data_IF_694474075166
#
_entry.id   IF_694474075166
#
_cell.length_a   1.000
_cell.length_b   1.000
_cell.length_c   1.000
_cell.angle_alpha   90.00
_cell.angle_beta   90.00
_cell.angle_gamma   90.00
#
_symmetry.space_group_name_H-M   'P 1'
#
loop_
_entity.id
_entity.type
_entity.pdbx_description
1 polymer ?
#
# COMPACT_ATOMS: atom_id res chain seq x y z
N UNK A 1 -9.68 11.71 20.73
CA UNK A 1 -8.21 12.05 20.44
C UNK A 1 -8.11 11.14 19.14
N UNK A 2 -8.52 11.56 17.63
CA UNK A 2 -7.53 11.11 16.18
C UNK A 2 -6.67 10.29 16.35
N UNK A 3 -5.86 9.08 15.68
CA UNK A 3 -5.12 8.80 15.30
C UNK A 3 -4.31 10.29 15.26
N UNK A 4 -4.41 10.61 14.03
CA UNK A 4 -3.99 12.22 13.60
C UNK A 4 -3.51 12.85 14.46
N UNK A 5 -4.42 13.13 15.35
CA UNK A 5 -4.02 14.35 16.74
C UNK A 5 -3.16 14.10 17.14
N UNK A 6 -2.79 12.78 17.58
CA UNK A 6 -1.25 12.20 18.15
C UNK A 6 -0.44 12.78 17.69
N UNK A 7 -0.30 12.81 16.43
CA UNK A 7 1.10 12.95 15.61
C UNK A 7 1.20 14.14 15.21
N UNK A 8 0.17 15.20 14.67
CA UNK A 8 -0.03 16.24 14.21
C UNK A 8 0.88 17.40 15.26
N UNK A 9 0.86 16.92 16.33
CA UNK A 9 1.98 18.08 16.99
C UNK A 9 3.33 17.54 17.65
N UNK A 10 3.82 16.27 17.20
CA UNK A 10 5.40 15.98 17.35
C UNK A 10 5.95 17.09 16.72
N UNK A 11 7.00 17.49 17.18
CA UNK A 11 7.82 18.69 16.92
C UNK A 11 8.99 18.18 15.84
N UNK A 12 9.90 18.67 15.10
CA UNK A 12 11.07 18.54 14.90
C UNK A 12 11.82 19.46 14.03
N UNK A 13 13.09 19.26 13.76
CA UNK A 13 13.98 19.92 13.40
C UNK A 13 14.51 19.68 11.74
N UNK A 14 14.04 20.18 10.88
CA UNK A 14 14.90 20.29 9.57
C UNK A 14 16.05 20.48 9.33
N UNK A 15 17.14 19.87 9.23
CA UNK A 15 18.48 20.81 8.62
C UNK A 15 18.59 21.03 7.08
N UNK A 16 18.10 19.96 6.33
CA UNK A 16 18.51 19.46 4.96
C UNK A 16 17.35 18.35 4.75
N UNK A 17 17.42 18.31 3.44
CA UNK A 17 16.93 16.58 2.31
C UNK A 17 17.44 16.65 1.55
N UNK A 18 18.27 15.05 1.26
CA UNK A 18 18.86 14.62 0.05
C UNK A 18 17.31 13.36 -0.68
N UNK A 19 17.86 13.07 -1.64
CA UNK A 19 17.29 12.40 -2.59
C UNK A 19 18.01 10.82 -2.58
N UNK A 20 17.37 9.75 -2.37
CA UNK A 20 18.02 8.64 -3.29
C UNK A 20 17.34 7.65 -4.59
N UNK A 21 17.38 7.60 -5.48
CA UNK A 21 16.76 6.95 -6.37
C UNK A 21 17.09 5.49 -6.65
N UNK A 22 16.24 5.06 -6.75
CA UNK A 22 16.31 3.56 -6.73
C UNK A 22 16.07 3.04 -7.94
N UNK A 23 16.30 1.66 -8.36
CA UNK A 23 15.66 1.25 -9.95
C UNK A 23 15.53 -0.27 -9.53
N UNK A 24 14.69 -1.48 -10.22
CA UNK A 24 14.82 -2.54 -10.24
C UNK A 24 13.95 -3.59 -11.17
N UNK A 25 14.54 -4.14 -11.60
CA UNK A 25 13.27 -4.88 -12.75
C UNK A 25 12.52 -5.36 -11.73
N UNK A 26 10.94 -5.69 -12.35
CA UNK A 26 10.00 -6.48 -11.39
C UNK A 26 9.56 -7.33 -12.33
N UNK A 27 9.07 -8.42 -11.53
CA UNK A 27 8.38 -9.46 -12.25
C UNK A 27 7.08 -9.20 -13.10
N UNK A 28 6.23 -7.74 -12.99
CA UNK A 28 5.43 -7.29 -13.96
C UNK A 28 6.11 -7.06 -15.59
N UNK A 29 7.57 -7.18 -15.60
CA UNK A 29 8.04 -6.86 -16.84
C UNK A 29 8.29 -5.72 -16.97
N UNK A 30 8.57 -4.64 -16.01
CA UNK A 30 8.91 -3.43 -16.26
C UNK A 30 10.35 -2.71 -14.98
N UNK A 31 11.20 -1.83 -15.29
CA UNK A 31 11.85 -1.41 -14.75
C UNK A 31 11.38 -0.15 -13.39
N UNK A 32 11.25 -0.58 -12.27
CA UNK A 32 10.48 -0.02 -11.22
C UNK A 32 11.61 0.97 -10.81
N UNK A 33 10.81 2.54 -10.69
CA UNK A 33 11.88 3.47 -10.21
C UNK A 33 11.20 3.78 -8.88
N UNK A 34 11.40 4.46 -7.97
CA UNK A 34 11.17 4.82 -6.51
C UNK A 34 12.50 5.83 -6.45
N UNK A 35 12.11 6.92 -5.87
CA UNK A 35 12.79 7.77 -5.41
C UNK A 35 12.61 7.72 -3.41
N UNK A 36 13.32 7.71 -2.41
CA UNK A 36 13.39 7.69 -0.81
C UNK A 36 13.77 9.35 -1.20
N UNK A 37 12.87 9.60 -0.22
CA UNK A 37 13.16 11.38 0.56
C UNK A 37 13.89 11.37 1.75
N UNK A 38 15.02 11.57 2.18
CA UNK A 38 15.64 11.19 3.53
C UNK A 38 15.82 12.90 4.30
N UNK A 39 14.95 13.20 5.30
CA UNK A 39 15.16 14.41 6.03
C UNK A 39 16.35 14.68 7.03
N UNK A 40 17.24 14.82 7.32
CA UNK A 40 18.21 15.24 7.60
C UNK A 40 18.04 16.47 9.61
N UNK A 41 18.29 15.99 10.38
CA UNK A 41 18.13 16.91 11.32
C UNK A 41 18.70 16.36 12.68
N UNK A 42 19.39 17.31 13.41
CA UNK A 42 19.76 16.43 14.72
C UNK A 42 20.89 15.64 14.79
N UNK A 43 21.75 15.18 13.89
CA UNK A 43 21.93 14.16 13.86
C UNK A 43 21.49 13.38 13.02
N UNK A 44 20.13 12.94 12.96
CA UNK A 44 19.04 11.75 12.81
C UNK A 44 19.01 12.07 11.24
N UNK A 45 17.89 10.95 10.64
CA UNK A 45 17.79 10.86 9.37
C UNK A 45 16.10 10.12 9.66
N UNK A 46 15.60 10.82 8.79
CA UNK A 46 13.99 10.31 8.19
C UNK A 46 13.52 10.10 7.09
N UNK A 47 12.77 9.19 6.65
CA UNK A 47 12.71 8.20 5.58
C UNK A 47 11.59 8.75 4.77
N UNK A 48 11.06 8.55 3.65
CA UNK A 48 9.95 8.30 3.11
C UNK A 48 9.91 8.12 1.54
N UNK A 49 9.10 7.39 0.93
CA UNK A 49 9.67 6.77 -0.59
C UNK A 49 8.29 7.60 -1.28
N UNK A 50 8.90 8.29 -2.34
CA UNK A 50 8.24 8.80 -3.80
C UNK A 50 7.47 7.35 -4.66
N UNK A 51 6.38 7.02 -4.56
CA UNK A 51 6.31 5.71 -5.50
C UNK A 51 5.47 6.09 -6.64
N UNK A 52 5.83 7.34 -7.36
CA UNK A 52 5.97 7.64 -8.68
C UNK A 52 6.01 6.62 -9.65
N UNK A 53 4.80 6.20 -10.55
CA UNK A 53 5.30 5.43 -11.25
C UNK A 53 5.96 5.17 -12.71
N UNK A 54 5.79 6.65 -13.41
CA UNK A 54 6.58 6.52 -14.52
C UNK A 54 8.19 6.95 -14.13
N UNK A 55 8.73 6.55 -14.67
CA UNK A 55 10.50 7.02 -14.05
C UNK A 55 10.78 8.54 -14.26
N UNK A 56 10.43 9.21 -15.52
CA UNK A 56 10.91 10.59 -16.11
C UNK A 56 10.09 11.36 -15.14
N UNK A 57 9.23 11.08 -14.56
CA UNK A 57 8.24 11.97 -13.19
C UNK A 57 9.09 12.23 -11.83
N UNK A 58 10.20 11.38 -12.07
CA UNK A 58 11.25 11.06 -10.71
C UNK A 58 12.24 12.60 -10.68
N UNK A 59 12.16 13.60 -11.46
CA UNK A 59 13.00 14.30 -12.04
C UNK A 59 12.47 15.79 -12.89
N UNK A 60 12.49 16.91 -12.50
CA UNK A 60 13.62 17.34 -11.06
C UNK A 60 12.00 17.09 -9.96
N UNK A 61 13.04 16.75 -9.02
CA UNK A 61 11.77 17.09 -7.41
C UNK A 61 11.58 18.82 -7.04
N UNK A 62 10.73 19.16 -6.68
CA UNK A 62 10.89 20.60 -6.03
C UNK A 62 11.87 20.83 -4.95
N UNK A 63 12.40 21.97 -5.41
CA UNK A 63 12.95 22.78 -4.24
C UNK A 63 12.20 23.01 -2.77
N UNK A 64 12.18 22.72 -1.74
CA UNK A 64 12.04 23.23 -0.57
C UNK A 64 12.90 23.63 0.18
N UNK A 65 11.91 24.76 1.16
CA UNK A 65 12.94 25.82 1.71
C UNK A 65 12.24 25.02 3.47
N UNK A 66 12.42 23.80 3.91
CA UNK A 66 11.98 23.58 4.67
C UNK A 66 12.71 23.76 5.85
N UNK A 67 13.94 24.10 6.25
CA UNK A 67 14.67 24.33 6.99
C UNK A 67 13.99 24.98 8.41
N UNK A 68 14.48 24.13 9.43
CA UNK A 68 13.71 25.15 10.82
C UNK A 68 12.96 23.85 11.71
N UNK A 69 12.65 24.37 12.81
CA UNK A 69 11.68 23.40 13.93
C UNK A 69 10.02 23.53 12.94
N UNK A 70 9.48 22.99 12.82
CA UNK A 70 8.20 22.36 12.63
C UNK A 70 7.38 21.44 12.81
N UNK A 71 6.43 21.46 13.69
CA UNK A 71 5.40 20.56 13.26
C UNK A 71 4.78 19.26 12.53
N UNK A 72 4.69 18.04 12.54
CA UNK A 72 4.38 17.24 11.42
C UNK A 72 2.83 17.73 10.73
N UNK A 73 2.31 18.35 11.70
CA UNK A 73 1.22 19.16 10.70
C UNK A 73 1.02 20.38 9.97
N UNK A 74 2.34 21.28 10.44
CA UNK A 74 3.21 22.30 9.77
C UNK A 74 3.18 22.40 8.91
N UNK A 75 4.62 21.05 8.39
CA UNK A 75 4.76 20.62 7.39
C UNK A 75 3.57 19.77 6.02
N UNK A 76 3.13 19.24 6.78
CA UNK A 76 1.30 18.78 5.92
C UNK A 76 1.12 20.12 5.05
N UNK A 77 0.92 21.09 6.32
CA UNK A 77 0.12 21.99 5.37
C UNK A 77 1.10 23.25 4.66
N UNK A 78 2.23 23.49 4.60
CA UNK A 78 3.15 24.03 3.84
C UNK A 78 3.30 22.92 2.50
N UNK A 79 3.30 21.44 2.54
CA UNK A 79 3.17 20.93 1.56
C UNK A 79 1.63 21.39 0.00
N UNK A 80 0.68 21.99 0.82
CA UNK A 80 -0.53 22.22 0.59
C UNK A 80 -0.38 23.72 -1.02
N UNK A 81 1.04 24.07 -0.76
CA UNK A 81 1.33 25.14 -1.53
C UNK A 81 2.60 25.33 -2.40
N UNK A 82 2.96 24.03 -1.95
CA UNK A 82 3.86 23.47 -3.43
C UNK A 82 3.22 22.65 -4.15
N UNK A 83 4.16 23.08 -5.72
CA UNK A 83 3.91 22.32 -6.79
C UNK A 83 5.06 21.37 -6.80
N UNK A 84 4.44 19.97 -6.58
CA UNK A 84 5.56 18.93 -6.35
C UNK A 84 5.77 18.56 -7.66
N UNK A 85 5.06 18.83 -8.89
CA UNK A 85 6.01 18.55 -10.34
C UNK A 85 6.67 20.25 -10.77
N UNK A 86 7.45 20.27 -10.94
CA UNK A 86 7.69 22.05 -10.95
C UNK A 86 7.94 22.15 -12.46
N UNK A 87 8.36 21.18 -13.08
CA UNK A 87 8.71 21.37 -14.78
C UNK A 87 7.56 20.90 -15.58
N UNK A 88 6.86 19.91 -15.22
CA UNK A 88 5.61 19.31 -16.39
C UNK A 88 4.33 18.79 -15.06
N UNK A 89 3.34 19.15 -15.37
CA UNK A 89 2.27 17.81 -14.54
C UNK A 89 2.60 16.75 -14.83
N UNK A 90 2.47 15.43 -13.69
CA UNK A 90 3.09 14.08 -13.97
C UNK A 90 2.18 13.39 -14.65
N UNK A 91 2.27 12.56 -15.70
CA UNK A 91 1.86 11.35 -16.74
C UNK A 91 0.28 11.02 -16.00
N UNK A 92 0.27 10.43 -14.50
CA UNK A 92 -0.79 10.22 -13.86
C UNK A 92 -1.33 10.97 -12.96
N UNK A 93 -2.48 11.20 -12.76
CA UNK A 93 -2.95 12.16 -11.55
C UNK A 93 -2.69 11.99 -10.22
N UNK A 94 -2.34 10.32 -10.02
CA UNK A 94 -2.26 10.17 -8.92
C UNK A 94 -0.77 10.41 -7.90
N UNK A 95 0.24 11.06 -8.69
CA UNK A 95 1.78 10.78 -8.44
C UNK A 95 1.91 12.36 -7.68
N UNK A 96 1.04 13.45 -7.62
CA UNK A 96 1.25 14.24 -6.48
C UNK A 96 0.66 13.81 -5.04
N UNK A 97 -0.45 12.79 -5.04
CA UNK A 97 -0.36 12.63 -4.06
C UNK A 97 1.16 11.16 -3.22
N UNK A 98 1.32 10.79 -3.88
CA UNK A 98 2.54 9.60 -3.94
C UNK A 98 3.77 10.40 -3.56
N UNK A 99 4.13 11.80 -4.28
CA UNK A 99 5.39 12.41 -3.70
C UNK A 99 4.63 13.23 -2.19
N UNK A 100 3.73 13.52 -2.19
CA UNK A 100 3.94 14.16 -0.84
C UNK A 100 3.81 13.04 0.22
N UNK A 101 3.52 11.73 -0.16
CA UNK A 101 3.39 10.92 1.08
C UNK A 101 4.98 10.86 1.00
N UNK A 102 5.56 11.02 0.65
CA UNK A 102 7.47 10.61 0.27
C UNK A 102 8.02 11.98 1.78
N UNK A 103 7.58 13.38 0.86
CA UNK A 103 7.76 14.18 2.16
C UNK A 103 6.76 13.80 3.97
N UNK A 104 5.35 13.71 3.83
CA UNK A 104 5.15 13.43 5.14
C UNK A 104 5.67 12.29 5.71
N UNK A 105 5.63 11.15 5.44
CA UNK A 105 6.29 10.13 5.83
C UNK A 105 7.44 10.20 6.30
N UNK A 106 8.42 11.09 5.79
CA UNK A 106 9.92 11.54 6.02
C UNK A 106 10.14 11.98 6.91
N UNK A 107 9.26 13.29 7.05
CA UNK A 107 8.89 14.04 8.35
C UNK A 107 8.84 13.28 9.41
N UNK A 108 7.40 12.42 9.45
CA UNK A 108 7.15 11.77 10.62
C UNK A 108 7.91 10.84 11.41
N UNK A 109 9.29 10.27 10.48
CA UNK A 109 10.36 9.18 10.75
C UNK A 109 10.84 10.11 11.33
N UNK A 110 11.53 11.08 10.68
CA UNK A 110 12.29 11.96 11.53
C UNK A 110 11.54 12.30 12.83
N UNK A 111 10.51 13.72 12.82
CA UNK A 111 9.97 13.52 14.53
C UNK A 111 9.51 12.57 15.54
N UNK A 112 9.57 11.11 15.10
CA UNK A 112 9.56 10.22 16.04
C UNK A 112 10.73 9.61 16.59
N UNK A 113 11.73 9.68 15.98
CA UNK A 113 13.17 9.43 15.60
C UNK A 113 13.85 10.75 16.73
N UNK A 114 13.45 11.46 16.64
CA UNK A 114 13.81 12.59 17.36
C UNK A 114 13.24 12.66 18.63
N UNK A 115 12.09 11.86 19.10
CA UNK A 115 11.55 11.84 20.09
C UNK A 115 11.71 10.92 20.61
N UNK A 116 12.45 9.87 20.21
CA UNK A 116 12.98 8.26 20.81
C UNK A 116 12.11 7.66 20.75
N UNK A 117 10.49 7.82 19.85
CA UNK A 117 9.42 6.57 20.33
C UNK A 117 9.30 6.23 19.04
N UNK A 118 8.75 5.04 19.03
CA UNK A 118 7.96 4.84 17.69
C UNK A 118 6.39 5.04 17.39
N UNK A 119 5.94 4.80 15.95
CA UNK A 119 4.63 4.78 15.62
C UNK A 119 3.66 4.79 16.65
N UNK A 120 3.78 3.46 17.09
CA UNK A 120 2.55 2.59 17.85
C UNK A 120 2.56 3.35 19.29
N UNK A 121 3.92 3.65 19.96
CA UNK A 121 3.84 4.50 20.80
C UNK A 121 3.62 5.74 20.79
N UNK A 122 3.75 6.03 19.60
CA UNK A 122 2.39 7.92 19.53
C UNK A 122 1.07 7.48 19.15
N UNK A 123 0.51 6.37 18.97
CA UNK A 123 -0.61 6.66 18.47
C UNK A 123 -1.11 5.39 19.69
N UNK A 124 -0.22 4.81 20.39
CA UNK A 124 -0.67 4.27 22.00
C UNK A 124 -1.34 2.73 21.19
N UNK A 125 -0.60 2.50 20.15
CA UNK A 125 -1.01 0.96 19.62
C UNK A 125 0.12 -0.11 19.16
N UNK A 126 -0.25 -1.35 20.26
CA UNK A 126 1.37 -2.19 20.14
C UNK A 126 1.44 -2.38 18.19
N UNK A 127 2.39 -3.05 18.45
CA UNK A 127 2.84 -3.80 16.99
C UNK A 127 2.50 -5.43 17.57
N UNK A 128 2.14 -5.95 16.05
CA UNK A 128 1.62 -7.25 15.78
C UNK A 128 2.03 -7.81 14.96
N UNK A 129 2.50 -9.43 15.01
CA UNK A 129 2.76 -10.02 13.77
C UNK A 129 1.80 -9.56 12.40
N UNK A 130 2.64 -9.34 11.34
CA UNK A 130 1.78 -9.36 10.37
C UNK A 130 1.06 -10.13 9.25
N UNK A 131 0.07 -10.69 8.99
CA UNK A 131 0.05 -11.85 8.22
C UNK A 131 0.18 -11.08 6.45
N UNK A 132 0.73 -11.71 5.65
CA UNK A 132 0.62 -11.05 4.55
C UNK A 132 0.48 -12.34 3.61
N UNK A 133 -0.13 -11.79 2.24
CA UNK A 133 -0.54 -12.16 1.26
C UNK A 133 0.48 -12.21 -0.09
N UNK A 134 0.84 -13.22 -1.19
CA UNK A 134 1.83 -13.03 -2.19
C UNK A 134 0.86 -12.64 -2.94
N UNK A 135 1.18 -11.17 -3.58
CA UNK A 135 0.38 -10.58 -4.91
C UNK A 135 1.32 -11.51 -6.18
N UNK A 136 0.41 -11.97 -7.02
CA UNK A 136 0.94 -12.70 -8.83
C UNK A 136 -0.39 -12.76 -9.56
N UNK A 137 0.57 -12.92 -10.54
CA UNK A 137 -0.25 -13.39 -11.93
C UNK A 137 0.00 -15.00 -12.35
N UNK A 138 1.01 -15.53 -11.54
CA UNK A 138 1.45 -16.56 -11.63
C UNK A 138 0.72 -17.59 -11.03
N UNK A 139 1.10 -18.80 -11.43
CA UNK A 139 1.25 -20.31 -10.84
C UNK A 139 1.85 -20.46 -9.36
N UNK A 140 1.36 -20.15 -8.52
CA UNK A 140 1.35 -20.43 -7.36
C UNK A 140 2.22 -21.41 -6.33
N UNK A 141 1.51 -23.16 -6.97
CA UNK A 141 1.95 -24.25 -6.94
C UNK A 141 3.60 -24.02 -6.14
N UNK A 142 4.45 -23.87 -7.37
CA UNK A 142 6.16 -23.76 -7.16
C UNK A 142 6.57 -22.61 -5.43
N UNK A 143 5.96 -21.60 -5.57
CA UNK A 143 5.93 -20.90 -4.19
C UNK A 143 5.66 -22.04 -3.13
N UNK A 144 4.10 -22.92 -3.11
CA UNK A 144 3.64 -24.20 -2.09
C UNK A 144 4.77 -25.09 -1.60
N UNK A 145 5.67 -25.34 -2.91
CA UNK A 145 6.45 -26.32 -2.24
C UNK A 145 7.85 -25.89 -1.35
N UNK A 146 8.02 -24.44 -1.49
CA UNK A 146 8.68 -23.97 -0.24
C UNK A 146 8.40 -23.50 1.06
N UNK A 147 7.00 -23.13 0.87
CA UNK A 147 6.38 -22.02 1.55
C UNK A 147 5.15 -22.62 1.56
N UNK A 148 4.46 -24.00 2.21
CA UNK A 148 3.29 -24.31 2.66
C UNK A 148 1.98 -23.87 3.20
N UNK A 149 2.76 -22.54 4.04
CA UNK A 149 1.80 -21.37 4.65
C UNK A 149 1.54 -20.18 4.05
N UNK A 150 1.69 -20.03 2.74
CA UNK A 150 1.78 -18.69 1.89
C UNK A 150 0.26 -19.07 1.97
N UNK A 151 -0.05 -17.48 1.39
CA UNK A 151 -1.50 -17.17 1.10
C UNK A 151 -1.53 -16.20 -0.20
N UNK A 152 -2.27 -15.87 -0.74
CA UNK A 152 -2.02 -15.20 -2.21
C UNK A 152 -3.16 -14.13 -2.41
N UNK A 153 -2.64 -12.95 -2.88
CA UNK A 153 -3.66 -12.15 -3.79
C UNK A 153 -3.68 -12.79 -5.68
N UNK A 154 -4.09 -12.81 -5.84
CA UNK A 154 -4.08 -13.31 -7.44
C UNK A 154 -5.14 -11.85 -8.23
N UNK A 155 -4.22 -11.30 -9.41
CA UNK A 155 -4.77 -11.14 -10.22
C UNK A 155 -5.46 -11.62 -11.82
N UNK A 156 -6.63 -12.03 -11.78
CA UNK A 156 -7.16 -13.05 -12.60
C UNK A 156 -7.75 -12.28 -14.23
N UNK A 157 -7.15 -12.80 -14.93
CA UNK A 157 -6.72 -12.81 -16.60
C UNK A 157 -7.52 -13.76 -17.03
N UNK A 158 -8.97 -13.08 -18.33
CA UNK A 158 -9.60 -13.65 -19.12
C UNK A 158 -8.77 -15.20 -20.02
N UNK A 159 -7.74 -15.44 -20.01
CA UNK A 159 -6.83 -16.19 -20.77
C UNK A 159 -6.64 -17.36 -19.94
N UNK A 160 -6.99 -17.31 -17.92
CA UNK A 160 -6.78 -18.48 -17.38
C UNK A 160 -7.71 -19.54 -17.90
N UNK A 161 -7.41 -20.66 -17.91
CA UNK A 161 -7.60 -21.91 -18.32
C UNK A 161 -8.46 -22.22 -16.96
N UNK A 162 -9.95 -22.72 -17.13
CA UNK A 162 -10.54 -23.13 -15.68
C UNK A 162 -9.61 -24.32 -15.04
N UNK A 163 -9.40 -25.04 -15.91
CA UNK A 163 -8.28 -26.33 -15.12
C UNK A 163 -7.35 -26.14 -14.05
N UNK A 164 -6.48 -25.03 -14.69
CA UNK A 164 -5.42 -24.05 -13.71
C UNK A 164 -6.25 -23.11 -12.42
N UNK A 165 -7.44 -22.43 -12.90
CA UNK A 165 -8.20 -22.05 -11.97
C UNK A 165 -8.52 -22.88 -10.44
N UNK A 166 -9.13 -23.93 -10.86
CA UNK A 166 -9.69 -25.22 -10.35
C UNK A 166 -8.76 -25.45 -9.42
N UNK A 167 -7.10 -26.24 -9.81
CA UNK A 167 -5.96 -26.74 -8.90
C UNK A 167 -5.27 -25.86 -8.67
N UNK A 168 -5.25 -24.21 -8.64
CA UNK A 168 -5.26 -23.06 -7.07
C UNK A 168 -6.22 -23.10 -6.87
N UNK A 169 -7.15 -23.14 -6.86
CA UNK A 169 -8.61 -23.07 -5.63
C UNK A 169 -8.30 -24.42 -4.78
N UNK A 170 -8.46 -25.70 -5.10
CA UNK A 170 -7.83 -26.84 -4.51
C UNK A 170 -6.65 -26.13 -3.71
N UNK A 171 -5.99 -25.45 -3.44
CA UNK A 171 -5.03 -25.16 -2.85
C UNK A 171 -5.48 -24.87 -0.98
N UNK A 172 -6.51 -23.93 -1.41
CA UNK A 172 -6.77 -23.23 -0.20
C UNK A 172 -6.15 -22.21 0.01
N UNK A 173 -5.29 -21.50 -1.04
CA UNK A 173 -4.48 -20.92 -0.57
C UNK A 173 -4.82 -19.30 -0.78
N UNK A 174 -5.37 -19.02 -1.89
CA UNK A 174 -6.61 -17.88 -2.54
C UNK A 174 -6.99 -17.22 -1.13
N UNK A 175 -6.75 -15.69 -1.16
CA UNK A 175 -7.59 -14.96 -0.08
C UNK A 175 -8.06 -13.43 -0.71
N UNK A 176 -7.13 -12.92 -1.89
CA UNK A 176 -7.41 -11.44 -2.39
C UNK A 176 -7.78 -12.26 -4.21
N UNK A 177 -8.90 -11.72 -5.02
CA UNK A 177 -9.01 -11.73 -6.41
C UNK A 177 -8.86 -10.28 -6.52
N UNK A 178 -8.03 -10.17 -7.82
CA UNK A 178 -8.23 -8.68 -7.76
C UNK A 178 -8.24 -8.56 -9.42
N UNK A 179 -9.71 -7.65 -9.53
CA UNK A 179 -9.92 -7.50 -11.12
C UNK A 179 -9.38 -6.69 -11.79
N UNK A 180 -8.32 -5.74 -11.13
CA UNK A 180 -8.23 -4.33 -11.73
C UNK A 180 -8.90 -3.21 -12.81
N UNK A 181 -10.42 -3.45 -12.40
CA UNK A 181 -11.37 -3.15 -13.24
C UNK A 181 -11.27 -1.08 -13.57
N UNK A 182 -10.32 -0.62 -12.52
CA UNK A 182 -10.27 0.92 -12.36
C UNK A 182 -8.77 1.11 -12.64
N UNK A 183 -7.59 0.05 -13.23
CA UNK A 183 -6.82 0.53 -14.43
C UNK A 183 -6.68 0.72 -15.33
N UNK A 184 -7.51 1.87 -16.01
CA UNK A 184 -8.07 1.59 -17.35
C UNK A 184 -7.04 2.79 -18.31
N UNK A 185 -6.28 2.01 -19.41
CA UNK A 185 -5.09 2.31 -20.68
C UNK A 185 -3.71 2.36 -19.87
N UNK A 186 -4.01 1.26 -18.64
CA UNK A 186 -2.50 0.60 -18.42
C UNK A 186 -2.24 -0.42 -18.53
N UNK A 187 -1.06 -0.84 -18.54
CA UNK A 187 -0.77 -2.84 -18.88
C UNK A 187 -1.29 -3.38 -18.13
N UNK A 188 -2.10 -3.53 -16.88
CA UNK A 188 -2.62 -4.54 -16.22
C UNK A 188 -4.47 -4.06 -15.79
N UNK A 189 -4.56 -3.20 -17.07
CA UNK A 189 -6.44 -3.28 -17.23
C UNK A 189 -6.46 -4.32 -17.71
N UNK A 190 -7.74 -4.65 -17.33
CA UNK A 190 -8.72 -6.08 -17.25
C UNK A 190 -9.78 -5.91 -17.87
N UNK A 191 -10.60 -5.85 -18.92
CA UNK A 191 -11.93 -5.78 -19.28
C UNK A 191 -12.79 -6.85 -18.89
N UNK A 192 -14.05 -5.96 -18.50
CA UNK A 192 -15.02 -6.92 -18.09
C UNK A 192 -15.40 -7.95 -18.44
N UNK A 193 -15.13 -9.30 -17.90
CA UNK A 193 -15.74 -10.50 -18.36
C UNK A 193 -16.53 -11.31 -17.63
N UNK A 194 -17.58 -11.32 -17.51
CA UNK A 194 -18.30 -12.12 -16.49
C UNK A 194 -18.21 -13.17 -16.60
N UNK A 195 -17.67 -14.40 -17.84
CA UNK A 195 -17.59 -15.63 -17.77
C UNK A 195 -16.79 -15.81 -16.40
N UNK A 196 -15.32 -14.87 -16.41
CA UNK A 196 -14.01 -14.97 -15.87
C UNK A 196 -14.83 -15.22 -14.39
N UNK A 197 -15.72 -13.85 -13.84
CA UNK A 197 -15.96 -13.61 -12.54
C UNK A 197 -16.91 -14.75 -12.24
N UNK A 198 -17.81 -15.23 -12.84
CA UNK A 198 -18.50 -16.38 -12.19
C UNK A 198 -17.81 -17.37 -12.03
N UNK A 199 -16.86 -18.05 -12.93
CA UNK A 199 -15.36 -19.14 -12.56
C UNK A 199 -14.89 -18.54 -11.35
N UNK A 200 -14.13 -17.36 -11.26
CA UNK A 200 -13.74 -16.94 -9.97
C UNK A 200 -14.63 -16.90 -8.64
N UNK A 201 -15.90 -16.38 -9.14
CA UNK A 201 -16.66 -16.74 -7.61
C UNK A 201 -17.36 -17.91 -7.28
N UNK A 202 -17.29 -18.93 -8.33
CA UNK A 202 -17.86 -20.54 -8.33
C UNK A 202 -16.33 -20.99 -7.21
N UNK A 203 -15.37 -21.06 -8.02
CA UNK A 203 -13.75 -21.71 -7.65
C UNK A 203 -13.29 -20.71 -6.59
N UNK A 204 -13.33 -19.41 -5.85
CA UNK A 204 -12.88 -18.82 -4.94
C UNK A 204 -14.33 -18.48 -3.66
N UNK A 205 -15.23 -19.09 -2.82
CA UNK A 205 -15.73 -18.17 -2.34
C UNK A 205 -15.72 -17.85 -1.16
N UNK A 206 -14.41 -17.77 -0.83
CA UNK A 206 -14.16 -17.09 0.23
C UNK A 206 -13.01 -16.05 0.40
N UNK A 207 -12.62 -15.93 -1.36
CA UNK A 207 -11.91 -14.88 -1.27
C UNK A 207 -12.57 -13.46 -1.59
N UNK A 208 -11.90 -12.41 -1.02
CA UNK A 208 -12.06 -10.93 -0.88
C UNK A 208 -12.26 -10.52 -2.78
N UNK A 209 -13.01 -9.75 -3.21
CA UNK A 209 -13.63 -9.89 -4.41
C UNK A 209 -12.52 -8.29 -4.66
N UNK A 210 -11.55 -7.89 -4.83
CA UNK A 210 -11.27 -6.37 -5.06
C UNK A 210 -11.08 -5.89 -6.55
N UNK A 211 -11.59 -4.96 -6.39
CA UNK A 211 -11.92 -4.06 -7.56
C UNK A 211 -12.49 -4.76 -8.74
N UNK A 212 -13.89 -4.83 -8.38
CA UNK A 212 -14.32 -5.81 -9.67
C UNK A 212 -15.12 -4.39 -10.18
N UNK A 213 -15.15 -4.49 -11.28
CA UNK A 213 -16.28 -3.57 -12.66
C UNK A 213 -17.84 -3.50 -11.38
N UNK A 214 -18.51 -2.31 -11.67
CA UNK A 214 -20.05 -1.77 -11.28
C UNK A 214 -20.56 -2.06 -12.58
N UNK A 215 -20.27 -2.25 -13.76
CA UNK A 215 -20.94 -2.40 -14.62
C UNK A 215 -22.43 -2.79 -14.62
N UNK A 216 -23.25 -2.77 -15.72
CA UNK A 216 -24.42 -3.94 -15.76
C UNK A 216 -24.10 -4.57 -15.80
N UNK A 217 -23.10 -5.46 -16.58
CA UNK A 217 -22.82 -6.97 -16.81
C UNK A 217 -22.59 -7.78 -15.89
N UNK A 218 -21.78 -6.85 -15.11
CA UNK A 218 -20.79 -7.68 -13.97
C UNK A 218 -22.01 -7.54 -12.74
N UNK A 219 -22.54 -6.26 -12.63
CA UNK A 219 -23.18 -6.21 -10.95
C UNK A 219 -24.43 -7.21 -10.96
N UNK A 220 -24.89 -8.19 -11.55
CA UNK A 220 -25.79 -9.10 -11.40
C UNK A 220 -25.22 -10.39 -11.09
N UNK A 221 -23.46 -10.50 -11.44
CA UNK A 221 -22.70 -11.81 -11.28
C UNK A 221 -21.92 -11.25 -9.90
N UNK A 222 -21.96 -10.52 -9.38
CA UNK A 222 -21.75 -10.18 -8.13
C UNK A 222 -22.57 -9.98 -6.85
N UNK A 223 -23.91 -10.36 -7.24
CA UNK A 223 -25.05 -10.50 -6.38
C UNK A 223 -24.76 -10.99 -5.22
N UNK A 224 -24.15 -12.34 -5.21
CA UNK A 224 -23.55 -13.61 -4.23
C UNK A 224 -22.54 -12.90 -3.54
N UNK A 225 -21.58 -11.74 -4.08
CA UNK A 225 -20.56 -11.70 -3.18
C UNK A 225 -20.53 -9.99 -2.89
N UNK A 226 -21.41 -9.40 -2.81
CA UNK A 226 -21.78 -8.20 -1.95
C UNK A 226 -20.82 -8.06 -0.75
N UNK A 227 -20.93 -8.85 0.07
CA UNK A 227 -20.04 -9.01 1.44
C UNK A 227 -18.31 -8.96 1.34
N UNK A 228 -17.67 -9.40 0.18
CA UNK A 228 -16.67 -9.19 -0.19
C UNK A 228 -16.13 -8.59 -1.00
N UNK A 229 -16.98 -7.58 -1.36
CA UNK A 229 -16.58 -6.64 -2.21
C UNK A 229 -15.37 -5.89 -1.54
N UNK A 230 -14.57 -5.62 -2.18
CA UNK A 230 -13.35 -4.31 -1.70
C UNK A 230 -12.78 -3.77 -2.86
N UNK A 231 -12.42 -2.30 -2.31
CA UNK A 231 -11.83 -1.61 -3.52
C UNK A 231 -10.45 -0.61 -2.79
N UNK A 232 -9.49 -0.42 -3.88
CA UNK A 232 -8.26 0.05 -4.07
C UNK A 232 -7.91 1.28 -4.90
N UNK A 233 -8.23 0.73 -6.05
CA UNK A 233 -7.48 2.12 -7.36
C UNK A 233 -8.52 3.30 -7.27
N UNK A 234 -9.92 3.57 -6.63
CA UNK A 234 -10.80 4.87 -6.84
C UNK A 234 -10.05 5.45 -5.15
N UNK A 235 -9.57 4.78 -4.29
CA UNK A 235 -9.87 5.31 -2.97
C UNK A 235 -8.58 6.26 -2.52
N UNK A 236 -8.45 7.61 -2.53
CA UNK A 236 -7.92 7.98 -1.87
C UNK A 236 -7.75 9.32 -0.84
N UNK A 237 -9.18 9.41 -0.07
CA UNK A 237 -9.55 9.78 0.59
C UNK A 237 -10.79 9.11 1.18
N UNK A 238 -11.20 9.57 2.56
CA UNK A 238 -12.32 9.12 2.98
C UNK A 238 -14.04 9.58 2.03
N UNK A 239 -13.74 10.24 1.47
CA UNK A 239 -14.96 11.28 0.36
C UNK A 239 -14.88 10.18 -0.76
N UNK A 240 -14.21 9.49 -1.24
CA UNK A 240 -14.39 8.41 -2.22
C UNK A 240 -14.68 7.04 -1.61
N UNK A 241 -14.48 6.58 -0.33
CA UNK A 241 -14.99 5.75 0.33
C UNK A 241 -16.52 6.06 0.47
N UNK A 242 -17.05 7.28 0.71
CA UNK A 242 -18.39 7.67 0.83
C UNK A 242 -19.09 8.07 -0.70
N UNK A 243 -18.37 7.65 -1.74
CA UNK A 243 -18.71 8.26 -2.79
C UNK A 243 -19.53 6.74 -3.93
N UNK A 244 -18.51 5.91 -3.31
CA UNK A 244 -18.67 4.33 -3.57
C UNK A 244 -19.95 4.16 -3.70
N UNK A 245 -20.76 3.77 -5.09
CA UNK A 245 -22.04 2.95 -5.39
C UNK A 245 -22.63 1.87 -4.33
N UNK A 246 -21.64 1.50 -3.92
CA UNK A 246 -22.01 0.26 -2.99
C UNK A 246 -21.00 0.42 -1.52
N UNK A 247 -21.89 -0.39 -0.24
CA UNK A 247 -21.12 0.09 0.42
C UNK A 247 -19.68 -1.65 0.70
N UNK A 248 -18.33 -0.25 0.61
CA UNK A 248 -16.97 -1.53 0.54
C UNK A 248 -17.65 -2.32 2.11
N UNK A 249 -16.99 -3.95 2.43
CA UNK A 249 -17.24 -4.74 3.60
C UNK A 249 -15.81 -4.89 3.54
N UNK A 250 -15.14 -4.44 2.45
CA UNK A 250 -13.03 -4.65 2.48
C UNK A 250 -12.79 -3.10 2.01
N UNK A 251 -11.75 -2.83 2.52
CA UNK A 251 -10.91 -1.59 1.79
C UNK A 251 -9.25 -1.88 2.07
N UNK A 252 -8.71 -1.89 0.64
CA UNK A 252 -7.29 -2.21 0.34
C UNK A 252 -6.54 -0.79 0.72
N UNK A 253 -5.77 -0.58 1.93
CA UNK A 253 -5.61 0.85 2.41
C UNK A 253 -3.73 0.94 1.74
N UNK A 254 -3.38 2.00 0.65
CA UNK A 254 -2.26 2.13 0.02
C UNK A 254 -2.04 3.58 0.85
N UNK A 255 -1.08 3.78 1.91
CA UNK A 255 -0.99 5.11 2.40
C UNK A 255 -0.61 6.32 1.47
N UNK A 256 0.71 5.75 0.42
CA UNK A 256 1.10 6.64 -0.65
C UNK A 256 -0.30 7.48 -1.70
N UNK A 257 -1.56 6.70 -1.88
CA UNK A 257 -2.40 7.10 -2.92
C UNK A 257 -3.35 8.40 -1.63
N UNK A 258 -3.05 8.21 -0.11
CA UNK A 258 -3.67 9.64 0.45
C UNK A 258 -3.19 11.16 0.55
N UNK A 259 -1.95 10.40 -0.06
CA UNK A 259 -0.85 11.56 -0.06
C UNK A 259 -0.53 12.37 0.91
N UNK A 260 -1.77 12.20 2.25
CA UNK A 260 -1.31 12.74 3.27
C UNK A 260 -1.77 12.20 4.16
N UNK A 261 -0.54 11.99 5.85
CA UNK A 261 -1.08 11.18 7.33
C UNK A 261 -2.16 11.98 7.50
N UNK A 262 -2.70 13.04 7.48
CA UNK A 262 -4.32 13.74 7.99
C UNK A 262 -5.02 12.52 6.74
N UNK A 263 -5.18 12.80 5.90
CA UNK A 263 -6.33 11.63 4.97
C UNK A 263 -6.23 10.36 5.67
N UNK A 264 -5.23 9.61 5.25
CA UNK A 264 -4.57 8.18 5.25
C UNK A 264 -5.57 8.12 6.77
N UNK A 265 -5.36 8.27 7.88
CA UNK A 265 -6.07 8.25 9.43
C UNK A 265 -7.19 8.83 9.14
N UNK A 266 -7.19 9.48 9.42
CA UNK A 266 -9.10 10.57 8.93
C UNK A 266 -9.89 8.45 8.72
N UNK A 267 -9.24 8.48 6.93
CA UNK A 267 -10.04 6.91 6.50
C UNK A 267 -9.76 5.87 7.08
N UNK A 268 -8.41 5.55 7.70
CA UNK A 268 -8.34 4.31 9.02
C UNK A 268 -9.73 4.79 9.98
N UNK A 269 -9.68 5.61 10.97
CA UNK A 269 -10.47 5.96 12.02
C UNK A 269 -11.68 5.86 11.88
N UNK A 270 -12.16 6.14 10.31
CA UNK A 270 -13.60 5.92 9.90
C UNK A 270 -13.62 4.23 9.33
N UNK A 271 -13.00 3.79 9.07
CA UNK A 271 -13.40 2.59 8.76
C UNK A 271 -13.37 1.81 9.80
N UNK A 272 -12.35 2.08 10.69
CA UNK A 272 -12.75 1.10 12.20
C UNK A 272 -14.41 1.38 12.77
N UNK A 273 -14.70 2.92 12.59
CA UNK A 273 -16.03 3.48 13.45
C UNK A 273 -16.95 2.37 12.42
N UNK A 274 -16.74 2.25 11.52
CA UNK A 274 -17.72 2.15 10.19
C UNK A 274 -18.17 0.27 10.28
N UNK A 275 -17.04 -0.17 10.73
CA UNK A 275 -16.69 -1.64 10.65
C UNK A 275 -16.57 -2.33 9.42
N UNK A 276 -15.93 -1.34 8.50
CA UNK A 276 -14.86 -1.81 7.32
C UNK A 276 -13.68 -2.58 7.70
N UNK A 277 -13.62 -3.61 6.94
CA UNK A 277 -12.39 -4.52 7.39
C UNK A 277 -11.26 -3.23 6.79
N UNK A 278 -10.43 -3.87 6.74
CA UNK A 278 -9.19 -2.89 6.27
C UNK A 278 -7.74 -3.95 5.83
N UNK A 279 -7.40 -4.16 5.07
CA UNK A 279 -5.91 -4.79 4.38
C UNK A 279 -4.80 -3.69 3.90
N UNK A 280 -3.80 -3.75 4.38
CA UNK A 280 -2.77 -3.23 3.81
C UNK A 280 -2.00 -3.55 2.31
N UNK A 281 -1.92 -2.36 1.79
CA UNK A 281 -1.35 -3.07 0.21
C UNK A 281 -0.02 -1.69 0.07
N UNK A 282 1.21 -2.05 -1.08
CA UNK A 282 1.90 -1.20 -1.71
C UNK A 282 1.49 -0.69 -2.98
N UNK A 283 2.63 0.22 -3.32
CA UNK A 283 3.33 0.47 -4.81
C UNK A 283 4.02 0.48 -5.43
N UNK A 284 4.87 -1.23 -5.25
CA UNK A 284 5.91 -1.89 -5.04
C UNK A 284 7.12 -1.16 -4.78
N UNK A 285 7.28 -0.62 -3.59
CA UNK A 285 8.19 0.30 -2.76
C UNK A 285 9.77 -0.41 -3.12
N UNK A 286 10.10 -0.38 -3.35
CA UNK A 286 11.80 -0.02 -3.45
C UNK A 286 12.61 -0.19 -2.70
N UNK A 287 12.29 0.69 -1.74
CA UNK A 287 13.19 0.87 -0.09
C UNK A 287 12.39 0.64 1.34
N UNK A 288 12.43 2.47 2.02
CA UNK A 288 12.09 2.11 3.46
C UNK A 288 10.24 2.08 2.95
N UNK A 289 9.63 2.57 2.08
CA UNK A 289 7.99 2.81 1.82
C UNK A 289 7.70 0.92 2.54
N UNK A 290 8.24 0.04 1.97
CA UNK A 290 7.63 -1.52 1.87
C UNK A 290 7.61 -1.30 3.27
N UNK A 291 8.75 -1.33 4.74
CA UNK A 291 8.48 -1.24 6.11
C UNK A 291 7.86 -0.39 6.44
N UNK A 292 7.30 0.58 5.82
CA UNK A 292 6.64 1.66 6.37
C UNK A 292 5.16 1.26 6.23
N UNK A 293 4.92 0.49 5.29
CA UNK A 293 3.21 0.00 4.82
C UNK A 293 3.32 -1.95 5.78
N UNK A 294 4.18 -2.14 6.23
CA UNK A 294 4.48 -3.14 7.15
C UNK A 294 3.84 -2.93 8.68
N UNK A 295 4.57 -1.26 8.74
CA UNK A 295 4.28 -0.94 10.44
C UNK A 295 2.84 -0.34 10.23
N UNK A 296 2.31 0.12 9.02
CA UNK A 296 1.07 0.64 9.59
C UNK A 296 -0.21 -0.75 9.59
N UNK A 297 0.35 -1.79 8.81
CA UNK A 297 -0.77 -3.05 9.11
C UNK A 297 -0.21 -3.87 10.19
N UNK A 298 0.92 -4.00 10.56
CA UNK A 298 0.89 -4.12 11.83
C UNK A 298 -0.30 -3.53 13.17
N UNK A 299 0.18 -2.06 13.54
CA UNK A 299 -0.78 -1.16 14.06
C UNK A 299 -2.63 -1.16 14.31
N UNK A 300 -2.42 -1.33 12.53
CA UNK A 300 -4.11 -1.43 12.43
C UNK A 300 -5.08 -2.55 11.52
N UNK A 301 -4.57 -3.31 11.35
CA UNK A 301 -5.10 -4.57 10.41
C UNK A 301 -3.88 -5.97 10.11
N UNK A 302 -3.68 -5.78 11.62
CA UNK A 302 -2.52 -7.50 11.44
C UNK A 302 -2.47 -8.41 10.88
N UNK A 303 -3.89 -9.23 11.48
CA UNK A 303 -4.81 -10.75 11.05
C UNK A 303 -5.21 -10.40 9.59
N UNK A 304 -5.47 -9.35 8.76
CA UNK A 304 -5.96 -9.33 7.37
C UNK A 304 -4.78 -9.90 6.67
N UNK A 305 -5.40 -10.00 4.83
CA UNK A 305 -4.93 -10.56 4.21
C UNK A 305 -3.54 -9.31 3.74
N UNK A 306 -2.83 -8.50 4.12
CA UNK A 306 -2.39 -8.19 3.41
C UNK A 306 -1.06 -7.72 2.60
N UNK A 307 -1.52 -7.25 1.47
CA UNK A 307 -0.38 -6.92 0.19
C UNK A 307 0.69 -6.24 0.27
N UNK A 308 1.99 -6.90 1.56
CA UNK A 308 2.75 -6.21 2.04
C UNK A 308 3.82 -7.11 2.27
N UNK A 309 4.13 -8.26 1.50
CA UNK A 309 5.14 -9.37 1.28
C UNK A 309 6.37 -8.74 1.37
N UNK A 310 7.37 -9.10 2.00
CA UNK A 310 8.58 -8.90 1.78
C UNK A 310 8.89 -9.02 0.30
N UNK A 311 10.33 -7.90 -0.01
CA UNK A 311 10.64 -7.83 -1.58
C UNK A 311 10.89 -8.87 -2.17
N UNK A 312 11.35 -10.21 -1.83
CA UNK A 312 11.92 -11.13 -2.93
C UNK A 312 10.86 -12.41 -3.05
N UNK A 313 9.80 -11.98 -2.36
CA UNK A 313 8.65 -12.20 -3.22
C UNK A 313 8.01 -11.89 -4.24
N UNK A 314 8.31 -10.77 -4.94
CA UNK A 314 7.96 -10.08 -5.75
C UNK A 314 8.90 -11.15 -7.50
N UNK A 315 9.83 -11.76 -7.21
CA UNK A 315 10.45 -12.59 -7.78
C UNK A 315 9.59 -13.50 -8.69
N UNK A 316 10.37 -13.39 -10.06
CA UNK A 316 9.41 -14.15 -11.16
C UNK A 316 9.30 -16.08 -10.93
N UNK A 317 10.62 -16.23 -9.88
CA UNK A 317 10.44 -17.62 -9.49
C UNK A 317 11.02 -17.98 -8.05
N UNK A 318 10.29 -18.57 -7.35
CA UNK A 318 10.60 -18.85 -5.73
C UNK A 318 12.07 -19.00 -5.43
N UNK A 319 12.28 -18.33 -4.15
CA UNK A 319 13.60 -18.45 -4.09
C UNK A 319 13.22 -18.79 -2.65
N UNK A 320 14.33 -19.93 -2.16
CA UNK A 320 14.40 -19.96 -0.25
C UNK A 320 14.26 -18.97 0.33
N UNK A 321 14.93 -19.09 1.73
CA UNK A 321 15.29 -18.33 2.95
C UNK A 321 14.31 -16.85 3.03
N UNK A 322 13.60 -16.57 2.16
CA UNK A 322 12.62 -15.54 2.40
C UNK A 322 12.17 -15.62 4.01
N UNK A 323 11.75 -14.29 4.94
CA UNK A 323 10.88 -14.20 5.95
C UNK A 323 9.69 -14.88 5.77
N UNK A 324 9.27 -15.68 6.47
CA UNK A 324 8.01 -16.54 6.71
C UNK A 324 6.37 -15.40 7.60
N UNK A 325 5.42 -15.82 6.77
CA UNK A 325 4.30 -15.57 7.31
C UNK A 325 3.88 -16.25 8.79
N UNK A 326 3.72 -15.56 9.57
CA UNK A 326 3.42 -13.80 9.93
C UNK A 326 4.98 -13.18 10.19
N UNK A 327 5.26 -11.46 9.57
CA UNK A 327 6.33 -10.80 9.59
C UNK A 327 6.15 -10.52 11.55
N UNK A 328 7.55 -11.01 12.06
CA UNK A 328 7.36 -10.70 13.33
C UNK A 328 7.87 -9.19 13.74
N UNK A 329 7.29 -7.85 14.55
CA UNK A 329 7.46 -7.02 14.41
C UNK A 329 9.03 -6.62 14.69
N UNK A 330 9.78 -5.13 14.62
CA UNK A 330 11.03 -5.44 15.76
C UNK A 330 11.10 -5.45 16.95
N UNK A 331 12.08 -5.58 17.26
CA UNK A 331 12.11 -5.91 18.97
C UNK A 331 12.30 -4.75 19.55
N UNK A 332 12.38 -3.43 19.24
CA UNK A 332 12.55 -2.10 19.40
C UNK A 332 12.40 -1.09 18.61
N UNK A 333 11.14 -1.20 17.92
CA UNK A 333 10.44 -0.39 16.77
C UNK A 333 11.47 1.34 17.51
N UNK A 334 11.90 1.95 16.61
CA UNK A 334 11.89 3.73 16.52
C UNK A 334 11.49 4.37 15.06
N UNK A 335 10.64 5.24 15.29
CA UNK A 335 10.35 6.43 13.99
C UNK A 335 9.75 5.62 13.21
N UNK A 336 8.92 5.72 12.03
CA UNK A 336 8.02 4.74 11.09
C UNK A 336 9.09 4.23 10.20
N UNK A 337 9.39 3.24 10.80
CA UNK A 337 9.98 1.94 9.98
C UNK A 337 9.68 0.68 10.42
N UNK A 338 9.73 -1.01 9.90
CA UNK A 338 9.86 -2.19 10.19
C UNK A 338 11.12 -2.51 10.40
N UNK A 339 11.93 -2.04 9.61
CA UNK A 339 13.91 -2.73 9.71
C UNK A 339 13.99 -2.93 11.08
N UNK A 340 14.48 -4.28 11.07
CA UNK A 340 15.58 -4.50 12.42
C UNK A 340 16.40 -3.87 11.99
N UNK A 341 17.04 -2.75 13.17
CA UNK A 341 18.08 -2.54 13.14
C UNK A 341 19.52 -2.94 13.07
#
# INVERSE_FOLDING_TARGET
MSSYERLAGLDFRLEGYRLERREKEVSSGFTRVTTTVVFEGGGLEGHGEDVTYNAEDHEPFPTLDLAGNATVDELSRSLDRVELFPASPPRMAASPDYRRWAFESAALDLALRQAGISLGEAIGRPYRPVRFVVSTRLDIRPWLEIYPELEFKLDPTSDWEREIMAAIAATGRVRVLDFKSYYTGTVVEQAPDPALYRACLELFPDAVVEDASLDEEILPVLDGAADRLSFDAPIHSLADVDALPVRPRYLNVKPSRFGSLHRLLECIDACDERGISMYGGGQFELGVGRGQIQALASLFYPDASNDVAPGGYNAPEPEGGLLRNPLEPPARPVGFSWDSA
#
